data_IF_354469095056
#
_entry.id   IF_354469095056
#
_cell.length_a   1.000
_cell.length_b   1.000
_cell.length_c   1.000
_cell.angle_alpha   90.00
_cell.angle_beta   90.00
_cell.angle_gamma   90.00
#
_symmetry.space_group_name_H-M   'P 1'
#
loop_
_entity.id
_entity.type
_entity.pdbx_description
1 polymer ?
#
# COMPACT_ATOMS: atom_id res chain seq x y z
N UNK A 1 -1.45 16.86 -9.17
CA UNK A 1 -2.46 16.22 -8.86
C UNK A 1 -3.26 15.16 -9.91
N UNK A 2 -3.52 14.93 -11.28
CA UNK A 2 -3.70 13.74 -11.67
C UNK A 2 -2.52 13.06 -12.16
N UNK A 3 -1.19 13.10 -11.86
CA UNK A 3 0.03 11.99 -11.77
C UNK A 3 0.02 11.09 -10.36
N UNK A 4 -0.69 11.70 -9.19
CA UNK A 4 -0.99 11.45 -7.94
C UNK A 4 -2.26 10.52 -7.70
N UNK A 5 -3.03 10.60 -8.81
CA UNK A 5 -4.14 9.02 -9.10
C UNK A 5 -3.66 8.36 -9.22
N UNK A 6 -2.61 8.37 -10.55
CA UNK A 6 -2.30 7.66 -11.75
C UNK A 6 -1.48 6.51 -11.00
N UNK A 7 -0.54 7.02 -9.78
CA UNK A 7 0.71 5.99 -8.71
C UNK A 7 -0.36 5.86 -7.83
N UNK A 8 -1.25 6.53 -7.00
CA UNK A 8 -2.56 5.78 -6.39
C UNK A 8 -2.93 4.22 -7.24
N UNK A 9 -3.72 4.57 -8.50
CA UNK A 9 -4.44 3.44 -8.89
C UNK A 9 -3.19 2.58 -9.01
N UNK A 10 -2.15 2.94 -9.80
CA UNK A 10 -0.58 1.71 -9.55
C UNK A 10 -0.53 1.19 -8.47
N UNK A 11 -0.82 1.66 -7.57
CA UNK A 11 -0.06 1.26 -6.14
C UNK A 11 -1.06 0.07 -5.49
N UNK A 12 -2.74 0.14 -5.99
CA UNK A 12 -3.42 -0.57 -5.56
C UNK A 12 -3.25 -1.63 -6.31
N UNK A 13 -2.98 -1.89 -7.72
CA UNK A 13 -2.80 -2.99 -8.34
C UNK A 13 -1.74 -3.56 -8.20
N UNK A 14 -0.53 -3.13 -7.79
CA UNK A 14 0.62 -3.96 -7.52
C UNK A 14 0.88 -4.70 -6.14
N UNK A 15 -0.15 -3.79 -5.38
CA UNK A 15 -0.37 -4.73 -3.90
C UNK A 15 -1.61 -5.83 -4.14
N UNK A 16 -2.05 -5.75 -5.09
CA UNK A 16 -3.01 -6.56 -5.30
C UNK A 16 -2.62 -7.96 -6.25
N UNK A 17 -1.67 -7.61 -7.02
CA UNK A 17 -0.66 -8.79 -7.83
C UNK A 17 0.07 -9.24 -6.75
N UNK A 18 0.95 -8.45 -5.97
CA UNK A 18 2.38 -8.91 -5.10
C UNK A 18 1.32 -9.76 -3.80
N UNK A 19 0.16 -9.83 -3.41
CA UNK A 19 -0.41 -10.49 -2.56
C UNK A 19 -0.84 -11.96 -3.57
N UNK A 20 -0.68 -11.73 -4.33
CA UNK A 20 -0.67 -13.12 -5.44
C UNK A 20 0.41 -13.80 -5.60
N UNK A 21 1.29 -13.46 -5.30
CA UNK A 21 2.69 -14.37 -5.72
C UNK A 21 3.61 -13.54 -7.09
N UNK A 22 2.97 -12.07 -7.80
CA UNK A 22 3.61 -11.86 -8.55
C UNK A 22 4.85 -11.39 -8.52
N UNK A 23 5.49 -11.70 -8.79
CA UNK A 23 7.50 -11.85 -8.64
C UNK A 23 7.61 -10.63 -9.23
N UNK A 24 7.28 -9.89 -10.31
CA UNK A 24 7.42 -8.18 -11.00
C UNK A 24 6.40 -7.36 -9.52
N UNK A 25 5.35 -7.46 -9.28
CA UNK A 25 5.32 -6.83 -8.14
C UNK A 25 5.30 -6.74 -7.17
N UNK A 26 6.11 -8.11 -6.69
CA UNK A 26 6.98 -7.80 -5.38
C UNK A 26 8.31 -7.07 -5.47
N UNK A 27 8.67 -7.43 -6.43
CA UNK A 27 10.16 -6.76 -6.67
C UNK A 27 9.70 -5.23 -6.63
N UNK A 28 9.18 -4.59 -7.37
CA UNK A 28 8.33 -2.85 -7.78
C UNK A 28 7.84 -3.01 -5.91
N UNK A 29 7.02 -3.53 -5.46
CA UNK A 29 7.07 -3.46 -4.09
C UNK A 29 7.80 -3.31 -3.44
N UNK A 30 9.09 -4.02 -3.04
CA UNK A 30 10.50 -3.72 -2.57
C UNK A 30 10.59 -2.77 -2.81
N UNK A 31 10.68 -1.97 -4.27
CA UNK A 31 11.41 -0.98 -4.50
C UNK A 31 11.16 0.26 -3.93
N UNK A 32 9.36 0.38 -4.09
CA UNK A 32 8.73 1.45 -3.01
C UNK A 32 8.83 1.17 -1.43
N UNK A 33 8.91 0.11 -1.15
CA UNK A 33 8.94 -0.08 0.50
C UNK A 33 10.23 1.29 0.84
N UNK A 34 11.45 1.05 0.19
CA UNK A 34 12.80 1.37 0.35
C UNK A 34 12.51 3.18 -0.14
N UNK A 35 12.33 3.21 -1.12
CA UNK A 35 11.83 4.88 -1.54
C UNK A 35 11.00 5.78 -0.05
N UNK A 36 10.20 4.77 0.53
CA UNK A 36 9.13 5.41 2.14
C UNK A 36 10.03 5.40 3.33
N UNK A 37 10.99 4.34 2.85
CA UNK A 37 11.64 3.95 4.36
C UNK A 37 12.34 5.85 4.98
N UNK A 38 12.33 5.51 6.12
CA UNK A 38 13.09 6.93 6.97
C UNK A 38 14.17 7.23 6.25
N UNK A 39 15.29 6.59 5.74
CA UNK A 39 16.56 6.95 5.20
C UNK A 39 16.11 8.26 3.46
N UNK A 40 15.16 7.81 3.07
CA UNK A 40 14.58 8.28 1.98
C UNK A 40 13.46 9.73 2.42
N UNK A 41 11.93 9.00 1.83
CA UNK A 41 10.97 9.98 2.09
C UNK A 41 10.13 9.93 3.47
N UNK A 42 10.86 9.21 4.33
CA UNK A 42 10.18 9.83 5.73
C UNK A 42 8.67 9.11 6.12
N UNK A 43 8.35 8.29 4.99
CA UNK A 43 6.62 7.77 5.75
C UNK A 43 6.36 7.05 6.50
N UNK A 44 6.13 7.69 7.38
CA UNK A 44 5.50 7.22 9.04
C UNK A 44 4.86 6.15 8.71
N UNK A 45 5.34 5.20 9.97
CA UNK A 45 4.39 3.55 9.87
C UNK A 45 2.85 4.10 10.00
N UNK A 46 2.67 5.28 10.99
CA UNK A 46 1.15 5.73 10.85
C UNK A 46 0.55 5.99 10.40
N UNK A 47 1.03 6.68 8.88
CA UNK A 47 0.23 7.31 7.90
C UNK A 47 -0.14 6.40 7.08
N UNK A 48 0.27 5.00 7.28
CA UNK A 48 -0.41 4.04 5.94
C UNK A 48 -2.19 3.41 6.84
N UNK A 49 -2.19 3.33 8.45
CA UNK A 49 -3.43 3.35 9.06
C UNK A 49 -4.23 4.75 7.94
N UNK A 50 -3.75 5.58 8.66
CA UNK A 50 -4.62 6.55 7.93
C UNK A 50 -5.26 6.71 6.54
N UNK A 51 -4.51 6.14 5.58
CA UNK A 51 -4.65 6.30 4.10
C UNK A 51 -4.87 5.10 4.02
N UNK A 52 -5.11 3.80 4.71
CA UNK A 52 -6.08 2.43 4.42
C UNK A 52 -7.22 2.95 5.04
N UNK A 53 -7.91 3.70 6.43
CA UNK A 53 -8.80 3.98 6.47
C UNK A 53 -9.56 4.96 5.59
N UNK A 54 -8.68 6.37 5.27
CA UNK A 54 -9.32 7.38 4.02
C UNK A 54 -10.00 6.27 2.79
N UNK A 55 -9.16 5.18 1.90
CA UNK A 55 -9.23 4.65 1.23
C UNK A 55 -10.71 3.93 1.53
N UNK A 56 -11.08 3.06 2.66
CA UNK A 56 -11.87 2.15 2.71
C UNK A 56 -13.57 3.09 2.71
N UNK A 57 -13.01 4.53 3.64
CA UNK A 57 -14.35 5.00 3.67
C UNK A 57 -14.26 5.58 2.14
N UNK A 58 -13.89 6.03 1.28
CA UNK A 58 -13.75 5.99 0.02
C UNK A 58 -14.42 4.87 -0.56
N UNK A 59 -14.01 3.92 -0.83
CA UNK A 59 -14.68 2.64 -0.97
C UNK A 59 -16.04 2.49 -0.77
N UNK A 60 -16.49 2.95 0.52
CA UNK A 60 -17.98 2.59 1.22
C UNK A 60 -18.87 3.66 0.06
N UNK A 61 -18.48 4.78 -0.28
CA UNK A 61 -19.18 6.24 -0.60
C UNK A 61 -19.54 5.70 -2.14
N UNK A 62 -18.23 5.08 -2.57
CA UNK A 62 -18.50 4.81 -4.21
C UNK A 62 -19.11 3.11 -4.59
N UNK A 63 -18.49 2.30 -3.54
CA UNK A 63 -18.85 1.26 -4.33
C UNK A 63 -20.77 0.92 -3.90
N UNK A 64 -21.40 0.94 -4.45
CA UNK A 64 -23.02 0.60 -4.10
C UNK A 64 -23.28 -0.98 -3.92
N UNK A 65 -22.42 -1.51 -3.81
CA UNK A 65 -22.68 -3.02 -3.15
C UNK A 65 -21.81 -3.15 -1.91
N UNK A 66 -21.29 -2.25 -1.63
CA UNK A 66 -20.36 -1.94 -0.34
C UNK A 66 -21.28 -2.64 1.21
N UNK A 67 -20.10 -3.76 1.51
CA UNK A 67 -20.71 -4.70 2.75
C UNK A 67 -19.35 -5.04 3.70
N UNK A 68 -19.79 -5.71 4.40
CA UNK A 68 -19.08 -6.39 5.62
C UNK A 68 -17.77 -7.04 5.18
N UNK A 69 -18.16 -7.77 3.98
CA UNK A 69 -17.51 -8.79 3.28
C UNK A 69 -16.53 -8.35 2.46
N UNK A 70 -16.94 -6.94 1.67
CA UNK A 70 -15.89 -6.54 1.01
C UNK A 70 -14.90 -5.48 1.71
N UNK A 71 -15.35 -4.79 2.80
CA UNK A 71 -14.73 -4.13 3.82
C UNK A 71 -13.44 -5.01 4.37
N UNK A 72 -14.11 -6.28 4.55
CA UNK A 72 -13.10 -7.01 5.18
C UNK A 72 -12.08 -7.29 3.74
N UNK A 73 -12.18 -7.99 2.63
CA UNK A 73 -11.64 -8.28 1.48
C UNK A 73 -10.41 -7.17 0.81
N UNK A 74 -10.69 -6.16 1.24
CA UNK A 74 -10.36 -5.28 0.73
C UNK A 74 -8.92 -4.85 1.78
N UNK A 75 -9.35 -4.88 3.08
CA UNK A 75 -8.63 -4.47 4.24
C UNK A 75 -7.10 -5.45 3.93
N UNK A 76 -7.68 -7.37 4.19
CA UNK A 76 -6.95 -8.54 4.04
C UNK A 76 -5.97 -8.05 2.90
N UNK A 77 -6.63 -7.43 1.79
CA UNK A 77 -5.30 -7.35 0.72
C UNK A 77 -4.17 -6.52 0.71
N UNK A 78 -4.95 -5.14 1.56
CA UNK A 78 -4.44 -3.94 1.66
C UNK A 78 -3.27 -4.28 2.58
N UNK A 79 -3.26 -4.78 3.92
CA UNK A 79 -2.79 -5.00 4.70
C UNK A 79 -1.45 -5.96 4.39
N UNK A 80 -1.64 -7.13 3.51
CA UNK A 80 -0.13 -7.60 2.96
C UNK A 80 1.02 -6.63 2.16
N UNK A 81 0.33 -5.82 1.48
CA UNK A 81 1.38 -4.46 1.17
C UNK A 81 1.70 -3.62 1.96
N UNK A 82 0.75 -3.22 3.11
CA UNK A 82 0.94 -2.05 3.79
C UNK A 82 1.78 -2.71 5.53
N UNK A 83 1.93 -4.27 5.73
CA UNK A 83 3.08 -4.53 6.47
C UNK A 83 4.27 -4.42 6.45
N UNK A 84 4.44 -4.77 4.71
CA UNK A 84 5.75 -4.99 4.08
C UNK A 84 6.09 -3.90 4.52
N UNK A 85 5.48 -2.57 3.61
CA UNK A 85 5.72 -1.28 3.50
C UNK A 85 6.39 -0.79 4.78
N UNK A 86 5.68 -0.81 5.94
CA UNK A 86 5.99 -0.62 7.48
C UNK A 86 7.52 -1.28 7.52
N UNK A 87 7.49 -2.67 7.74
CA UNK A 87 8.99 -3.91 8.10
C UNK A 87 9.64 -3.10 7.20
N UNK A 88 9.71 -2.24 6.41
CA UNK A 88 11.16 -1.40 5.63
C UNK A 88 11.44 -0.10 5.72
N UNK A 89 10.98 0.29 7.12
CA UNK A 89 10.34 1.57 7.69
C UNK A 89 11.84 2.69 7.81
N UNK A 90 12.79 1.40 8.29
CA UNK A 90 14.17 1.73 9.45
C UNK A 90 15.78 0.95 8.12
N UNK A 91 14.78 0.65 6.63
CA UNK A 91 15.93 0.21 5.88
C UNK A 91 16.41 1.56 5.60
N UNK A 92 18.16 1.07 5.83
CA UNK A 92 19.33 1.85 5.36
C UNK A 92 19.97 1.29 4.26
N UNK A 93 20.07 2.12 3.35
CA UNK A 93 21.12 1.98 1.88
C UNK A 93 22.25 1.84 2.10
N UNK A 94 22.87 2.49 3.49
CA UNK A 94 24.28 2.28 3.87
C UNK A 94 25.05 1.17 4.55
N UNK A 95 24.17 0.00 5.29
CA UNK A 95 24.57 -0.81 5.78
C UNK A 95 24.09 -2.25 4.99
N UNK A 96 23.95 -2.38 3.29
CA UNK A 96 23.64 -3.31 2.83
C UNK A 96 24.90 -3.21 1.77
#
# INVERSE_FOLDING_TARGET
>A
MEQQKIVLHASIQMIMLASQGNKAAIDYLDSIAKLHSKAELDIRPELYDIWLDTLMETVSIIDTNYDKKIDNAWKKVMNYGIEYMKSQYDYDKKLN
#
